data_IF_769959235659
#
_entry.id   IF_769959235659
#
_cell.length_a   1.000
_cell.length_b   1.000
_cell.length_c   1.000
_cell.angle_alpha   90.00
_cell.angle_beta   90.00
_cell.angle_gamma   90.00
#
_symmetry.space_group_name_H-M   'P 1'
#
loop_
_entity.id
_entity.type
_entity.pdbx_description
1 polymer ?
#
# COMPACT_ATOMS: atom_id res chain seq x y z
N UNK A 1 10.14 26.17 -16.47
CA UNK A 1 9.41 26.70 -15.84
C UNK A 1 8.87 25.31 -14.48
N UNK A 2 8.63 24.46 -14.88
CA UNK A 2 8.31 23.25 -14.47
C UNK A 2 9.47 22.28 -13.43
N UNK A 3 10.48 22.47 -13.70
CA UNK A 3 11.53 22.14 -12.36
C UNK A 3 11.60 22.83 -11.40
N UNK A 4 11.46 24.31 -11.38
CA UNK A 4 11.00 24.72 -9.97
C UNK A 4 10.18 24.60 -9.14
N UNK A 5 9.10 23.66 -9.41
CA UNK A 5 7.92 23.51 -8.92
C UNK A 5 8.27 22.50 -7.99
N UNK A 6 9.48 20.86 -8.27
CA UNK A 6 9.63 20.34 -7.38
C UNK A 6 11.38 20.13 -6.78
N UNK A 7 11.86 21.52 -7.30
CA UNK A 7 12.72 21.51 -6.09
C UNK A 7 12.81 21.83 -4.47
N UNK A 8 13.79 20.83 -3.76
CA UNK A 8 13.96 20.71 -2.21
C UNK A 8 14.86 22.30 -2.28
N UNK A 9 14.10 22.52 -0.67
CA UNK A 9 14.76 23.47 0.10
C UNK A 9 16.02 23.23 -0.06
N UNK A 10 16.69 22.21 0.36
CA UNK A 10 18.75 22.12 0.05
C UNK A 10 19.00 22.30 -1.54
N UNK A 11 18.23 22.54 -2.30
CA UNK A 11 18.90 22.50 -3.42
C UNK A 11 18.20 24.29 -3.87
N UNK A 12 17.51 25.08 -3.81
CA UNK A 12 17.79 26.28 -3.65
C UNK A 12 18.93 26.92 -2.84
N UNK A 13 19.22 26.07 -1.98
CA UNK A 13 20.22 26.50 -1.11
C UNK A 13 21.77 25.76 -1.38
N UNK A 14 21.61 24.88 -2.45
CA UNK A 14 22.70 24.27 -2.75
C UNK A 14 24.18 25.44 -3.23
N UNK A 15 25.17 25.16 -2.61
CA UNK A 15 26.52 25.94 -2.42
C UNK A 15 26.29 26.88 -1.82
N UNK A 16 25.28 27.05 -0.86
CA UNK A 16 25.20 28.31 0.28
C UNK A 16 26.00 26.91 2.09
N UNK A 17 26.57 27.86 2.81
CA UNK A 17 26.50 27.06 3.99
C UNK A 17 25.80 27.57 5.15
N UNK A 18 25.58 26.11 5.76
CA UNK A 18 24.59 26.31 7.00
C UNK A 18 25.92 26.93 8.23
N UNK A 19 24.78 27.01 9.18
CA UNK A 19 24.95 27.60 10.45
C UNK A 19 26.47 27.03 10.84
N UNK A 20 26.82 25.77 10.59
CA UNK A 20 27.72 25.15 11.23
C UNK A 20 29.23 25.28 9.75
N UNK A 21 28.87 26.19 9.47
CA UNK A 21 30.10 26.29 7.95
C UNK A 21 30.27 24.95 7.20
N UNK A 22 29.55 24.24 7.06
CA UNK A 22 29.29 23.14 6.00
C UNK A 22 28.76 23.83 4.46
N UNK A 23 29.07 23.56 3.53
CA UNK A 23 28.49 23.63 2.27
C UNK A 23 26.95 22.85 2.24
N UNK A 24 26.23 23.19 1.99
CA UNK A 24 24.76 22.50 1.70
C UNK A 24 24.60 22.13 0.16
N UNK A 25 24.78 20.72 0.31
CA UNK A 25 25.10 19.47 -0.90
C UNK A 25 23.80 19.45 -1.51
N UNK A 26 23.06 18.90 -2.54
CA UNK A 26 21.95 18.70 -3.37
C UNK A 26 22.34 16.66 -3.42
N UNK A 27 21.21 15.97 -3.15
CA UNK A 27 21.15 14.88 -3.22
C UNK A 27 20.16 13.58 -2.81
N UNK A 28 20.72 12.72 -2.74
CA UNK A 28 19.15 11.85 -2.62
C UNK A 28 17.89 12.10 -1.93
N UNK A 29 18.25 12.65 -0.92
CA UNK A 29 16.68 13.18 0.06
C UNK A 29 16.29 14.36 -1.04
N UNK A 30 16.95 15.08 -1.64
CA UNK A 30 16.00 16.05 -3.01
C UNK A 30 15.35 15.53 -3.65
N UNK A 31 15.33 14.33 -4.50
CA UNK A 31 14.65 13.49 -4.64
C UNK A 31 13.28 13.26 -4.41
N UNK A 32 13.19 12.54 -3.32
CA UNK A 32 12.19 12.13 -2.15
C UNK A 32 11.72 13.28 -1.71
N UNK A 33 11.70 14.84 -1.77
CA UNK A 33 11.19 15.44 -2.13
C UNK A 33 10.42 15.69 -3.24
N UNK A 34 11.15 15.38 -4.45
CA UNK A 34 10.70 15.88 -5.83
C UNK A 34 9.61 14.80 -5.86
N UNK A 35 9.52 13.57 -5.15
CA UNK A 35 8.96 12.18 -5.38
C UNK A 35 7.14 12.73 -4.86
N UNK A 36 7.72 13.23 -3.77
CA UNK A 36 6.51 14.11 -2.65
C UNK A 36 5.51 15.04 -2.89
N UNK A 37 6.88 15.88 -4.01
CA UNK A 37 5.93 16.65 -4.73
C UNK A 37 4.78 16.28 -5.43
N UNK A 38 5.21 15.39 -6.44
CA UNK A 38 4.76 14.45 -7.92
C UNK A 38 3.15 13.67 -6.96
N UNK A 39 3.73 13.16 -6.01
CA UNK A 39 2.56 12.15 -5.33
C UNK A 39 1.21 13.18 -4.26
N UNK A 40 1.95 14.87 -4.54
CA UNK A 40 0.71 15.56 -4.07
C UNK A 40 0.10 15.74 -5.06
N UNK A 41 1.24 16.52 -6.20
CA UNK A 41 0.23 16.64 -7.23
C UNK A 41 -1.09 15.51 -7.75
N UNK A 42 -0.62 14.26 -7.46
CA UNK A 42 -1.79 13.28 -8.49
C UNK A 42 -2.67 13.03 -7.18
N UNK A 43 -2.72 13.38 -6.19
CA UNK A 43 -3.55 13.42 -4.61
C UNK A 43 -4.56 15.17 -5.65
N UNK A 44 -3.89 16.03 -5.65
CA UNK A 44 -4.21 17.51 -5.81
C UNK A 44 -4.63 18.14 -6.93
N UNK A 45 -4.17 17.75 -7.78
CA UNK A 45 -3.56 17.97 -9.35
C UNK A 45 -3.10 19.29 -9.20
N UNK A 46 -2.57 19.65 -8.53
CA UNK A 46 -1.59 20.79 -7.97
C UNK A 46 -0.37 20.56 -7.59
N UNK A 47 0.60 20.97 -7.67
CA UNK A 47 2.11 20.81 -6.87
C UNK A 47 1.85 22.05 -5.28
N UNK A 48 2.54 21.75 -4.21
CA UNK A 48 2.44 21.79 -3.06
C UNK A 48 2.61 24.03 -3.00
N UNK A 49 3.47 24.12 -3.90
CA UNK A 49 3.47 25.76 -4.02
C UNK A 49 3.02 26.18 -5.39
N UNK A 50 1.96 25.94 -5.99
CA UNK A 50 1.84 25.90 -7.17
C UNK A 50 1.02 27.26 -7.43
N UNK A 51 0.41 28.27 -5.87
CA UNK A 51 -0.04 29.45 -5.85
C UNK A 51 1.28 30.74 -6.04
N UNK A 52 2.59 30.22 -5.66
CA UNK A 52 3.41 31.55 -5.47
C UNK A 52 4.04 30.81 -7.36
N UNK A 53 3.80 32.45 -7.87
CA UNK A 53 4.14 32.47 -9.67
C UNK A 53 5.12 32.41 -10.04
N UNK A 54 5.98 33.39 -8.79
CA UNK A 54 7.39 33.51 -9.23
C UNK A 54 8.70 33.29 -8.23
N UNK A 55 9.96 33.23 -9.35
CA UNK A 55 10.87 32.54 -8.61
C UNK A 55 10.74 32.41 -7.27
N UNK A 56 10.87 34.15 -7.00
CA UNK A 56 11.29 34.95 -5.80
C UNK A 56 10.23 34.54 -4.24
N UNK A 57 8.87 34.81 -5.21
CA UNK A 57 8.02 34.42 -4.37
C UNK A 57 8.11 32.23 -3.60
N UNK A 58 8.54 31.85 -4.97
CA UNK A 58 8.79 30.37 -4.21
C UNK A 58 10.10 30.05 -3.55
N UNK A 59 11.14 30.57 -3.81
CA UNK A 59 12.00 30.52 -2.64
C UNK A 59 12.09 30.84 -1.69
N UNK A 60 10.90 31.59 -1.26
CA UNK A 60 11.20 32.55 0.21
C UNK A 60 10.35 31.63 0.66
N UNK A 61 9.53 30.64 0.12
CA UNK A 61 8.07 30.15 0.90
C UNK A 61 8.73 28.59 1.17
N UNK A 62 9.65 27.88 0.12
CA UNK A 62 10.40 26.48 -0.09
C UNK A 62 11.50 26.73 1.23
N UNK A 63 12.22 27.50 1.28
CA UNK A 63 13.06 27.66 1.92
C UNK A 63 12.80 28.53 3.46
N UNK A 64 11.63 28.85 3.73
CA UNK A 64 11.31 29.09 5.10
C UNK A 64 10.99 28.02 5.97
N UNK A 65 11.55 26.99 6.96
CA UNK A 65 11.44 26.34 7.88
C UNK A 65 10.18 26.49 8.81
N UNK A 66 9.78 27.57 8.64
CA UNK A 66 8.29 28.19 9.37
C UNK A 66 7.05 27.63 8.26
N UNK A 67 7.74 27.86 7.21
CA UNK A 67 6.37 27.77 6.50
C UNK A 67 5.52 26.19 6.02
N UNK A 68 4.69 25.92 6.39
CA UNK A 68 3.91 24.20 6.71
C UNK A 68 3.25 24.73 5.09
N UNK A 69 3.30 23.17 4.22
CA UNK A 69 2.39 22.93 3.52
C UNK A 69 1.42 22.48 3.91
N UNK A 70 -0.06 23.20 3.03
CA UNK A 70 -1.19 22.62 3.52
C UNK A 70 -1.51 21.85 2.59
N UNK A 71 -2.49 20.63 3.48
CA UNK A 71 -2.86 19.41 3.16
C UNK A 71 -4.37 19.30 3.34
N UNK A 72 -5.26 18.81 2.19
CA UNK A 72 -6.81 19.39 2.11
C UNK A 72 -6.59 17.38 2.66
N UNK A 73 -7.92 17.48 3.57
CA UNK A 73 -8.34 16.21 3.64
C UNK A 73 -8.61 15.29 2.93
N UNK A 74 -7.79 14.01 2.97
CA UNK A 74 -7.97 12.95 2.60
C UNK A 74 -8.69 11.70 2.86
N UNK A 75 -9.06 10.39 2.49
CA UNK A 75 -9.95 9.46 2.79
C UNK A 75 -8.87 8.65 3.55
N UNK A 76 -7.57 8.37 3.12
CA UNK A 76 -6.33 7.45 3.20
C UNK A 76 -5.75 8.10 4.17
N UNK A 77 -5.13 7.98 5.35
CA UNK A 77 -4.38 8.62 6.20
C UNK A 77 -3.24 8.50 6.21
N UNK A 78 -3.07 6.79 5.57
CA UNK A 78 -1.69 6.65 5.56
C UNK A 78 -0.85 7.04 3.87
N UNK A 79 -1.81 7.84 3.05
CA UNK A 79 -1.46 8.69 2.02
C UNK A 79 -0.97 9.54 2.10
N UNK A 80 -1.46 10.52 3.47
CA UNK A 80 -0.99 11.75 4.28
C UNK A 80 0.23 11.74 4.97
N UNK A 81 0.31 10.26 5.78
CA UNK A 81 1.60 10.26 6.13
C UNK A 81 2.39 10.51 5.28
N UNK A 82 2.38 9.34 4.27
CA UNK A 82 3.32 9.39 2.96
C UNK A 82 3.94 10.10 2.55
N UNK A 83 3.02 11.10 2.05
CA UNK A 83 3.37 12.81 1.68
C UNK A 83 3.98 13.78 2.67
N UNK A 84 4.06 13.93 3.84
CA UNK A 84 4.63 14.28 4.96
C UNK A 84 5.93 14.30 4.82
N UNK A 85 6.12 12.46 5.16
CA UNK A 85 7.16 11.76 5.21
C UNK A 85 8.58 12.01 4.25
N UNK A 86 7.68 12.58 3.12
CA UNK A 86 8.35 12.67 1.73
C UNK A 86 8.74 14.00 1.87
N UNK A 87 7.76 15.19 2.08
CA UNK A 87 7.74 16.89 2.52
C UNK A 87 7.96 17.31 3.72
N UNK A 88 9.22 16.56 3.53
CA UNK A 88 9.16 17.00 5.31
C UNK A 88 10.50 18.39 5.32
N UNK A 89 10.70 19.61 5.77
CA UNK A 89 11.48 20.98 5.47
C UNK A 89 12.88 20.35 5.54
N UNK A 90 13.04 19.65 6.76
CA UNK A 90 14.54 19.09 7.13
C UNK A 90 14.87 17.53 6.35
N UNK A 91 16.10 17.78 5.13
CA UNK A 91 16.56 16.67 4.49
C UNK A 91 16.35 15.25 5.37
N UNK A 92 17.24 15.34 6.93
CA UNK A 92 17.15 14.31 7.61
C UNK A 92 15.99 13.87 8.52
N UNK A 93 14.89 14.80 8.50
CA UNK A 93 13.71 13.99 8.65
C UNK A 93 13.15 13.54 7.49
N UNK A 94 13.49 13.10 6.10
CA UNK A 94 12.58 12.85 5.12
C UNK A 94 13.27 11.13 4.98
N UNK A 95 11.91 10.60 5.05
CA UNK A 95 12.12 9.24 4.76
C UNK A 95 13.28 8.62 3.05
N UNK A 96 14.15 7.82 3.96
CA UNK A 96 14.69 7.37 2.66
C UNK A 96 14.07 5.97 2.17
N UNK A 97 14.62 5.48 0.71
CA UNK A 97 13.69 4.75 -0.33
C UNK A 97 13.48 3.45 0.80
N UNK A 98 14.55 2.67 1.46
CA UNK A 98 13.85 1.73 1.75
C UNK A 98 12.84 1.94 3.37
N UNK A 99 12.88 2.98 3.92
CA UNK A 99 11.89 2.86 4.41
C UNK A 99 10.17 3.48 4.08
N UNK A 100 10.49 4.14 2.51
CA UNK A 100 9.40 4.28 2.13
C UNK A 100 8.90 3.15 1.50
N UNK A 101 9.39 1.99 0.85
CA UNK A 101 9.25 0.80 0.20
C UNK A 101 8.41 -0.10 1.34
N UNK A 102 8.45 0.05 3.15
CA UNK A 102 7.42 -0.24 4.00
C UNK A 102 6.85 0.01 4.37
N UNK A 103 6.61 1.40 3.65
CA UNK A 103 5.22 2.23 4.24
C UNK A 103 4.14 1.97 4.16
N UNK A 104 3.43 1.72 5.05
CA UNK A 104 1.77 0.69 5.26
C UNK A 104 0.81 1.63 3.53
N UNK A 105 0.86 2.64 3.10
CA UNK A 105 0.48 3.11 1.63
C UNK A 105 0.72 2.32 0.98
N UNK A 106 2.26 1.84 0.68
CA UNK A 106 2.72 0.87 -0.15
C UNK A 106 2.66 -0.40 -0.16
N UNK A 107 2.73 -0.99 1.37
CA UNK A 107 2.74 -1.97 1.56
C UNK A 107 1.50 -2.19 3.10
N UNK A 108 0.01 -2.22 2.40
CA UNK A 108 -1.10 -2.57 3.73
C UNK A 108 -0.32 -3.13 4.15
N UNK A 109 -0.32 -2.81 5.67
CA UNK A 109 -0.42 -4.49 6.46
C UNK A 109 -1.38 -5.28 6.20
N UNK A 110 -0.65 -6.28 5.58
CA UNK A 110 -2.02 -7.40 5.44
C UNK A 110 -2.52 -7.59 6.51
N UNK A 111 -3.80 -6.99 6.87
CA UNK A 111 -4.29 -7.56 8.24
C UNK A 111 -3.90 -8.66 8.13
N UNK A 112 -3.59 -9.10 9.84
CA UNK A 112 -2.85 -10.18 10.41
C UNK A 112 -4.11 -10.98 10.06
N UNK A 113 -3.85 -11.99 9.45
CA UNK A 113 -5.40 -12.63 8.74
C UNK A 113 -6.55 -11.85 9.77
N UNK A 114 -7.55 -11.19 9.58
CA UNK A 114 -8.74 -11.34 10.24
C UNK A 114 -8.30 -13.18 10.32
N UNK A 115 -8.01 -13.36 11.73
CA UNK A 115 -8.63 -14.83 11.86
C UNK A 115 -10.39 -14.69 11.45
N UNK A 116 -10.59 -14.81 10.48
CA UNK A 116 -11.66 -14.81 10.03
C UNK A 116 -12.20 -16.17 11.20
N UNK A 117 -12.90 -16.31 12.30
CA UNK A 117 -12.91 -17.10 13.34
C UNK A 117 -13.10 -18.44 12.35
N UNK A 118 -12.31 -19.42 12.54
CA UNK A 118 -11.54 -20.22 11.95
C UNK A 118 -13.10 -21.21 11.66
N UNK A 119 -13.75 -21.00 12.84
CA UNK A 119 -15.48 -20.96 12.90
C UNK A 119 -16.34 -20.52 12.10
N UNK A 120 -16.09 -19.47 11.31
CA UNK A 120 -17.28 -18.91 10.31
C UNK A 120 -16.86 -19.28 9.10
N UNK A 121 -15.92 -19.72 8.46
CA UNK A 121 -15.64 -20.58 7.09
C UNK A 121 -15.50 -21.67 7.16
N UNK A 122 -16.04 -22.29 8.56
CA UNK A 122 -16.09 -23.70 8.29
C UNK A 122 -17.75 -24.21 8.59
N UNK A 123 -18.45 -22.80 8.94
CA UNK A 123 -20.06 -22.86 9.27
C UNK A 123 -20.46 -22.41 8.24
N UNK A 124 -19.75 -21.42 7.29
CA UNK A 124 -20.57 -21.44 6.03
C UNK A 124 -20.28 -22.53 4.81
N UNK A 125 -19.14 -23.26 5.05
CA UNK A 125 -18.73 -24.21 4.09
C UNK A 125 -19.60 -25.70 4.63
N UNK A 126 -19.86 -25.74 5.98
CA UNK A 126 -21.03 -26.40 6.65
C UNK A 126 -22.83 -26.20 5.79
N UNK A 127 -22.99 -24.91 6.28
CA UNK A 127 -24.19 -24.60 5.77
C UNK A 127 -24.32 -24.65 4.07
N UNK A 128 -23.06 -25.18 3.26
CA UNK A 128 -23.53 -24.59 2.27
C UNK A 128 -23.20 -26.32 1.76
N UNK A 129 -22.48 -27.16 2.48
CA UNK A 129 -22.70 -28.49 2.16
C UNK A 129 -23.71 -29.33 2.83
N UNK A 130 -24.93 -28.64 3.69
CA UNK A 130 -26.49 -29.24 4.22
C UNK A 130 -27.53 -28.78 2.92
N UNK A 131 -26.88 -27.21 2.41
CA UNK A 131 -28.29 -27.14 1.19
C UNK A 131 -27.58 -27.73 0.38
N UNK A 132 -26.58 -28.55 0.05
CA UNK A 132 -26.14 -29.15 -1.17
C UNK A 132 -26.36 -30.66 -0.85
N UNK A 133 -27.42 -31.12 -0.24
CA UNK A 133 -27.44 -32.80 0.47
C UNK A 133 -28.37 -33.26 -0.87
N UNK A 134 -28.49 -32.51 -1.86
CA UNK A 134 -29.19 -33.47 -2.73
C UNK A 134 -28.52 -33.07 -4.41
N UNK A 135 -26.99 -32.99 -4.12
CA UNK A 135 -25.60 -33.04 -5.64
C UNK A 135 -24.55 -33.80 -4.25
N UNK A 136 -24.64 -34.75 -4.45
CA UNK A 136 -23.34 -35.27 -3.76
C UNK A 136 -21.86 -34.82 -4.32
N UNK A 137 -21.87 -34.56 -5.47
CA UNK A 137 -20.58 -33.65 -6.11
C UNK A 137 -20.54 -32.39 -5.28
N UNK A 138 -21.43 -31.22 -5.30
CA UNK A 138 -21.31 -30.22 -4.50
C UNK A 138 -20.42 -30.45 -2.91
N UNK A 139 -21.47 -31.33 -1.83
CA UNK A 139 -21.03 -31.78 -1.29
C UNK A 139 -19.36 -31.93 -0.76
N UNK A 140 -19.13 -32.98 -1.79
CA UNK A 140 -17.71 -33.21 -1.97
C UNK A 140 -16.53 -32.15 -2.03
N UNK A 141 -17.13 -31.42 -2.92
CA UNK A 141 -15.94 -30.15 -2.95
C UNK A 141 -15.80 -29.58 -2.11
N UNK A 142 -17.33 -29.21 -1.37
CA UNK A 142 -17.33 -28.25 -0.03
C UNK A 142 -16.07 -28.98 1.10
N UNK A 143 -16.08 -30.48 1.01
CA UNK A 143 -15.46 -31.28 2.07
C UNK A 143 -14.05 -31.28 2.13
N UNK A 144 -13.63 -31.09 0.51
CA UNK A 144 -12.53 -30.47 0.17
C UNK A 144 -11.70 -29.23 0.33
N UNK A 145 -12.47 -28.08 0.03
CA UNK A 145 -12.20 -27.09 0.41
C UNK A 145 -12.13 -26.75 2.23
N UNK A 146 -13.28 -27.20 2.65
CA UNK A 146 -12.84 -27.51 4.32
C UNK A 146 -11.55 -27.79 4.39
N UNK A 147 -11.38 -29.00 4.12
CA UNK A 147 -9.74 -29.45 4.49
C UNK A 147 -8.75 -28.64 4.48
N UNK A 148 -8.92 -28.45 3.04
CA UNK A 148 -8.01 -27.24 2.66
C UNK A 148 -7.74 -25.86 3.61
N UNK A 149 -9.04 -25.39 3.89
CA UNK A 149 -9.18 -24.76 4.89
C UNK A 149 -8.56 -24.82 6.30
N UNK A 150 -8.89 -26.12 7.28
CA UNK A 150 -8.47 -26.46 8.25
C UNK A 150 -7.35 -27.16 8.34
N UNK A 151 -6.42 -27.29 7.41
CA UNK A 151 -5.01 -27.61 7.38
C UNK A 151 -4.20 -26.77 8.09
N UNK A 152 -3.73 -26.63 9.41
CA UNK A 152 -3.37 -25.36 9.86
C UNK A 152 -2.35 -25.20 9.26
N UNK A 153 -2.33 -24.03 8.75
CA UNK A 153 -1.16 -23.03 7.51
C UNK A 153 -0.18 -22.70 8.18
N UNK A 154 -0.20 -22.78 10.23
CA UNK A 154 1.18 -22.82 10.62
C UNK A 154 2.27 -23.81 10.12
N UNK A 155 1.70 -25.21 10.03
CA UNK A 155 2.69 -26.55 9.71
C UNK A 155 3.01 -26.28 8.28
N UNK A 156 2.00 -25.67 7.53
CA UNK A 156 2.57 -25.71 5.77
C UNK A 156 3.83 -24.77 5.97
N UNK A 157 3.45 -23.19 6.68
CA UNK A 157 3.58 -22.42 6.45
C UNK A 157 5.37 -22.26 6.51
N UNK A 158 5.78 -22.69 7.74
CA UNK A 158 7.30 -23.51 8.37
C UNK A 158 7.87 -24.08 7.28
N UNK A 159 7.46 -24.78 6.59
CA UNK A 159 7.90 -25.82 5.58
C UNK A 159 7.86 -25.28 4.39
N UNK A 160 7.17 -24.24 3.55
CA UNK A 160 6.73 -23.42 2.71
C UNK A 160 7.88 -22.49 2.29
N UNK A 161 9.28 -22.03 2.11
CA UNK A 161 10.21 -21.95 1.75
C UNK A 161 10.21 -21.30 0.44
N UNK A 162 8.85 -22.25 -0.63
CA UNK A 162 8.85 -21.73 -1.90
C UNK A 162 7.52 -20.90 -2.60
N UNK A 163 7.58 -20.04 -2.48
CA UNK A 163 6.51 -19.60 -3.48
C UNK A 163 5.88 -20.17 -4.28
N UNK A 164 6.21 -21.01 -5.26
CA UNK A 164 5.19 -22.16 -6.07
C UNK A 164 4.61 -23.09 -5.11
N UNK A 165 4.99 -23.43 -3.64
CA UNK A 165 3.85 -24.53 -3.28
C UNK A 165 2.34 -23.23 -2.57
N UNK A 166 2.76 -22.50 -2.60
CA UNK A 166 1.96 -21.18 -2.08
C UNK A 166 0.77 -20.88 -3.44
N UNK A 167 1.43 -20.63 -4.59
CA UNK A 167 0.69 -20.26 -5.47
C UNK A 167 0.04 -21.64 -5.96
N UNK A 168 0.42 -22.72 -6.18
CA UNK A 168 -0.17 -24.42 -6.30
C UNK A 168 -1.66 -24.33 -5.27
N UNK A 169 -1.09 -24.06 -3.85
CA UNK A 169 -2.37 -24.08 -3.09
C UNK A 169 -3.40 -22.94 -3.12
N UNK A 170 -2.72 -21.91 -3.59
CA UNK A 170 -3.76 -21.10 -4.22
C UNK A 170 -4.60 -20.86 -5.39
N UNK A 171 -4.02 -21.53 -6.33
CA UNK A 171 -4.76 -22.13 -7.51
C UNK A 171 -5.92 -23.23 -7.54
N UNK A 172 -4.77 -24.57 -6.43
CA UNK A 172 -6.02 -25.49 -5.98
C UNK A 172 -7.62 -25.25 -5.47
N UNK A 173 -7.29 -24.06 -4.57
CA UNK A 173 -8.71 -23.73 -4.13
C UNK A 173 -9.41 -22.34 -4.69
N UNK A 174 -8.52 -22.14 -5.62
CA UNK A 174 -9.15 -21.55 -6.92
C UNK A 174 -10.30 -21.74 -7.99
N UNK A 175 -9.89 -23.29 -8.43
CA UNK A 175 -9.82 -24.30 -9.18
C UNK A 175 -11.31 -25.12 -8.16
N UNK A 176 -11.53 -25.45 -7.05
CA UNK A 176 -12.31 -25.76 -6.45
C UNK A 176 -13.25 -25.09 -6.00
N UNK A 177 -13.10 -23.71 -6.25
CA UNK A 177 -14.12 -22.77 -5.69
C UNK A 177 -14.59 -22.34 -7.00
N UNK A 178 -14.03 -22.35 -8.13
CA UNK A 178 -14.89 -22.70 -9.60
C UNK A 178 -15.72 -23.77 -10.18
N UNK A 179 -15.43 -24.27 -9.75
CA UNK A 179 -16.36 -26.18 -9.93
C UNK A 179 -17.18 -26.03 -8.97
N UNK A 180 -17.49 -25.75 -7.50
CA UNK A 180 -18.37 -25.62 -6.74
C UNK A 180 -19.40 -24.55 -7.15
N UNK A 181 -18.72 -23.01 -8.07
CA UNK A 181 -20.10 -22.06 -8.50
C UNK A 181 -20.44 -22.81 -9.79
N UNK A 182 -19.73 -23.29 -10.51
CA UNK A 182 -20.53 -23.53 -11.86
C UNK A 182 -21.91 -24.80 -11.42
N UNK A 183 -21.31 -25.53 -10.36
CA UNK A 183 -22.49 -27.06 -9.65
C UNK A 183 -23.39 -26.13 -9.43
N UNK A 184 -23.59 -24.97 -8.47
CA UNK A 184 -24.30 -24.55 -7.63
C UNK A 184 -25.26 -23.78 -8.56
N UNK A 185 -24.59 -22.97 -9.94
CA UNK A 185 -25.40 -22.19 -11.12
C UNK A 185 -26.09 -22.97 -11.76
N UNK A 186 -25.83 -23.74 -11.56
CA UNK A 186 -26.23 -24.90 -12.71
C UNK A 186 -27.85 -25.94 -12.21
N UNK A 187 -27.46 -25.79 -10.42
CA UNK A 187 -28.61 -26.47 -10.26
C UNK A 187 -29.79 -25.98 -9.97
N UNK A 188 -29.91 -24.31 -10.71
CA UNK A 188 -30.81 -23.64 -10.32
C UNK A 188 -31.70 -23.46 -11.53
N UNK A 189 -31.36 -24.14 -12.54
CA UNK A 189 -32.06 -24.74 -13.81
C UNK A 189 -32.74 -25.88 -14.34
N UNK A 190 -33.25 -26.49 -13.25
CA UNK A 190 -33.84 -27.95 -13.10
C UNK A 190 -34.97 -28.19 -12.27
#
# INVERSE_FOLDING_TARGET
>A
VGTLSYMSPEAFLCNETDANGNIIKCGRPSDIWSLGCILYQMVYGRTPFSDYKTFWAKFKVITDPNHKITYEPVSNPWLLDLMERCLAWDRSQRWRIPQLLQHPFLVPPVPSHPSLPQDHSCKLLQLISETCTYDPEASQLCSRLQRLLSDPLEKTTRSLNSGDQQLKLLSQMSELCIQLHERLTNTEYK
#
